data_IF_859946132799
#
_entry.id   IF_859946132799
#
_cell.length_a   1.000
_cell.length_b   1.000
_cell.length_c   1.000
_cell.angle_alpha   90.00
_cell.angle_beta   90.00
_cell.angle_gamma   90.00
#
_symmetry.space_group_name_H-M   'P 1'
#
loop_
_entity.id
_entity.type
_entity.pdbx_description
1 polymer ?
#
# COMPACT_ATOMS: atom_id res chain seq x y z
N UNK A 1 -9.07 -17.89 -3.41
CA UNK A 1 -7.67 -16.24 -3.49
C UNK A 1 -6.67 -17.01 -2.73
N UNK A 2 -5.58 -18.22 -3.68
CA UNK A 2 -4.40 -18.24 -2.96
C UNK A 2 -4.02 -17.25 -1.86
N UNK A 3 -2.76 -16.75 -0.53
CA UNK A 3 -2.70 -15.94 -0.04
C UNK A 3 -1.27 -15.51 -0.83
N UNK A 4 -0.50 -16.86 -1.62
CA UNK A 4 0.99 -16.35 -1.96
C UNK A 4 0.16 -15.12 -3.52
N UNK A 5 -1.05 -15.41 -4.31
CA UNK A 5 -1.12 -14.39 -5.31
C UNK A 5 -1.67 -13.23 -4.91
N UNK A 6 -2.05 -12.40 -3.37
CA UNK A 6 -2.13 -11.07 -3.20
C UNK A 6 -1.04 -10.73 -3.14
N UNK A 7 -0.02 -11.69 -1.95
CA UNK A 7 1.08 -10.47 -2.12
C UNK A 7 2.01 -10.60 -2.35
N UNK A 8 2.06 -11.85 -3.68
CA UNK A 8 2.98 -11.04 -5.01
C UNK A 8 2.63 -9.87 -5.88
N UNK A 9 1.21 -10.06 -5.58
CA UNK A 9 0.42 -8.70 -6.71
C UNK A 9 0.84 -7.14 -5.93
N UNK A 10 0.59 -7.13 -4.37
CA UNK A 10 1.53 -6.16 -3.51
C UNK A 10 2.58 -6.02 -3.39
N UNK A 11 3.50 -7.13 -2.97
CA UNK A 11 4.50 -6.53 -3.88
C UNK A 11 5.67 -5.95 -4.71
N UNK A 12 4.87 -6.57 -6.08
CA UNK A 12 4.88 -5.92 -7.07
C UNK A 12 4.71 -4.58 -7.66
N UNK A 13 3.91 -4.26 -7.08
CA UNK A 13 2.96 -2.66 -6.93
C UNK A 13 3.64 -2.14 -6.11
N UNK A 14 3.80 -2.56 -4.43
CA UNK A 14 5.08 -1.32 -3.84
C UNK A 14 6.42 -1.34 -4.73
N UNK A 15 7.16 -2.80 -5.05
CA UNK A 15 8.65 -2.49 -5.91
C UNK A 15 8.24 -1.77 -6.82
N UNK A 16 7.27 -1.86 -7.90
CA UNK A 16 7.26 -1.05 -9.24
C UNK A 16 7.37 0.41 -8.63
N UNK A 17 6.61 0.71 -7.42
CA UNK A 17 6.24 2.26 -7.34
C UNK A 17 7.31 3.01 -6.70
N UNK A 18 8.16 2.59 -6.05
CA UNK A 18 9.20 2.79 -5.18
C UNK A 18 10.58 2.29 -6.10
N UNK A 19 10.20 1.78 -7.10
CA UNK A 19 11.78 1.66 -8.23
C UNK A 19 11.44 2.70 -9.04
N UNK A 20 10.54 3.49 -9.28
CA UNK A 20 9.95 4.68 -10.37
C UNK A 20 10.17 5.99 -9.53
N UNK A 21 9.78 5.91 -8.19
CA UNK A 21 10.68 7.12 -7.51
C UNK A 21 12.16 8.00 -7.25
N UNK A 22 12.60 5.74 -7.32
CA UNK A 22 13.83 5.64 -6.87
C UNK A 22 14.80 6.31 -7.89
N UNK A 23 14.20 6.00 -9.24
CA UNK A 23 14.77 6.66 -10.75
C UNK A 23 15.02 7.89 -11.12
N UNK A 24 13.57 8.92 -10.14
CA UNK A 24 13.35 10.37 -10.01
C UNK A 24 14.43 10.74 -8.49
N UNK A 25 15.06 9.75 -7.78
CA UNK A 25 15.76 10.34 -6.94
C UNK A 25 14.95 11.15 -5.92
N UNK A 26 13.52 10.76 -5.86
CA UNK A 26 12.81 11.03 -4.82
C UNK A 26 12.42 10.14 -3.61
N UNK A 27 13.53 9.06 -3.34
CA UNK A 27 12.76 8.26 -2.22
C UNK A 27 13.03 9.05 -0.78
N UNK A 28 12.33 9.09 -0.12
CA UNK A 28 12.07 9.27 1.40
C UNK A 28 11.11 8.26 2.17
N UNK A 29 11.62 7.90 3.55
CA UNK A 29 10.32 7.65 4.21
C UNK A 29 9.04 7.99 3.97
N UNK A 30 8.50 9.10 4.19
CA UNK A 30 7.32 9.58 3.52
C UNK A 30 6.97 9.32 2.41
N UNK A 31 7.47 9.07 1.36
CA UNK A 31 6.62 8.74 0.26
C UNK A 31 6.83 7.09 0.29
N UNK A 32 7.60 6.26 0.78
CA UNK A 32 7.40 4.96 1.46
C UNK A 32 6.66 4.63 1.79
N UNK A 33 6.02 5.33 2.76
CA UNK A 33 4.38 5.66 3.51
C UNK A 33 3.39 5.49 2.69
N UNK A 34 3.49 6.54 1.84
CA UNK A 34 2.53 7.48 0.99
C UNK A 34 2.51 6.00 0.24
N UNK A 35 2.77 5.54 -0.50
CA UNK A 35 2.57 4.30 -1.52
C UNK A 35 2.44 3.48 -0.96
N UNK A 36 2.91 2.82 0.35
CA UNK A 36 2.85 1.61 1.11
C UNK A 36 0.70 1.73 1.50
N UNK A 37 0.30 2.76 1.95
CA UNK A 37 -0.93 3.41 2.04
C UNK A 37 -1.62 3.58 1.14
N UNK A 38 -1.96 4.06 -0.14
CA UNK A 38 -2.44 3.78 -1.43
C UNK A 38 -2.61 2.60 -1.70
N UNK A 39 -1.32 1.55 -1.73
CA UNK A 39 -1.52 -0.04 -2.27
C UNK A 39 -2.23 -0.52 -1.21
N UNK A 40 -2.51 -0.13 0.30
CA UNK A 40 -2.74 -1.02 1.11
C UNK A 40 -4.41 -0.77 0.60
N UNK A 41 -4.99 0.88 0.34
CA UNK A 41 -6.39 1.27 0.61
C UNK A 41 -6.89 0.45 -1.11
N UNK A 42 -5.99 0.55 -1.96
CA UNK A 42 -6.54 -0.21 -3.16
C UNK A 42 -6.99 -1.55 -3.03
N UNK A 43 -5.87 -2.09 -2.50
CA UNK A 43 -6.15 -4.17 -2.16
C UNK A 43 -7.31 -4.05 -1.05
N UNK A 44 -7.97 -3.30 -0.17
CA UNK A 44 -8.73 -2.86 1.05
C UNK A 44 -9.62 -2.65 0.26
N UNK A 45 -10.20 -1.92 -0.81
CA UNK A 45 -11.16 -1.26 -1.90
C UNK A 45 -11.46 -2.48 -2.73
N UNK A 46 -10.58 -3.41 -3.72
CA UNK A 46 -10.64 -4.66 -4.29
C UNK A 46 -11.73 -6.00 -3.31
N UNK A 47 -11.10 -6.01 -2.11
CA UNK A 47 -11.68 -6.39 -0.92
C UNK A 47 -13.40 -6.27 -1.01
N UNK A 48 -13.48 -5.14 -0.69
CA UNK A 48 -14.81 -4.58 -0.54
C UNK A 48 -15.99 -4.55 -1.31
N UNK A 49 -15.08 -4.68 -2.79
CA UNK A 49 -15.87 -4.25 -3.95
C UNK A 49 -16.24 -5.76 -4.22
N UNK A 50 -15.75 -7.07 -4.05
CA UNK A 50 -15.77 -8.08 -4.48
C UNK A 50 -16.51 -8.49 -2.76
N UNK A 51 -16.81 -8.61 -1.93
CA UNK A 51 -17.09 -8.84 -1.02
C UNK A 51 -18.30 -8.20 0.16
N UNK A 52 -17.97 -7.03 -0.24
CA UNK A 52 -19.25 -5.87 0.36
C UNK A 52 -18.65 -5.56 1.94
N UNK A 53 -17.60 -6.27 2.38
CA UNK A 53 -17.51 -6.23 4.02
C UNK A 53 -15.60 -6.01 3.33
N UNK A 54 -14.75 -5.46 4.81
CA UNK A 54 -14.16 -6.00 4.72
C UNK A 54 -13.98 -6.44 6.42
N UNK A 55 -13.17 -7.78 6.05
CA UNK A 55 -13.01 -8.44 7.99
C UNK A 55 -12.06 -7.77 8.59
N UNK A 56 -11.67 -8.43 9.52
CA UNK A 56 -10.38 -7.74 10.16
C UNK A 56 -9.21 -8.49 10.02
N UNK A 57 -9.58 -10.24 10.00
CA UNK A 57 -8.70 -10.60 9.45
C UNK A 57 -8.00 -10.35 8.08
N UNK A 58 -8.69 -9.80 6.96
CA UNK A 58 -8.31 -9.25 5.75
C UNK A 58 -7.51 -7.98 5.50
N UNK A 59 -8.04 -6.92 6.62
CA UNK A 59 -7.23 -6.49 7.45
C UNK A 59 -6.12 -6.20 7.44
N UNK A 60 -6.26 -6.82 8.78
CA UNK A 60 -4.50 -7.46 9.21
C UNK A 60 -3.79 -8.27 8.11
N UNK A 61 -4.56 -9.41 7.37
CA UNK A 61 -3.65 -9.83 5.80
C UNK A 61 -2.74 -8.72 4.83
N UNK A 62 -3.61 -7.85 4.76
CA UNK A 62 -3.17 -7.10 3.98
C UNK A 62 -2.16 -5.77 4.39
N UNK A 63 -1.92 -5.55 5.60
CA UNK A 63 -1.05 -4.42 6.64
C UNK A 63 -0.28 -5.60 6.90
N UNK A 64 0.06 -6.61 7.18
CA UNK A 64 0.97 -7.58 7.77
C UNK A 64 1.94 -7.92 6.18
N UNK A 65 1.14 -8.17 5.22
CA UNK A 65 2.06 -8.36 4.37
C UNK A 65 2.90 -7.22 3.64
N UNK A 66 2.13 -6.01 3.57
CA UNK A 66 2.93 -5.14 3.45
C UNK A 66 4.19 -4.82 4.80
N UNK A 67 3.86 -5.28 5.72
CA UNK A 67 4.71 -5.29 7.10
C UNK A 67 6.05 -5.94 6.76
N UNK A 68 5.91 -6.83 6.32
CA UNK A 68 7.23 -7.83 5.89
C UNK A 68 8.14 -7.62 4.43
N UNK A 69 7.06 -7.21 3.61
CA UNK A 69 7.57 -6.65 2.00
C UNK A 69 8.75 -5.56 2.80
N UNK A 70 8.08 -4.34 3.31
CA UNK A 70 8.78 -3.44 3.54
C UNK A 70 10.24 -3.21 4.66
N UNK A 71 9.54 -3.86 5.29
CA UNK A 71 10.99 -4.77 6.54
C UNK A 71 11.74 -5.14 5.68
N UNK A 72 11.53 -6.15 4.40
CA UNK A 72 12.48 -6.44 3.70
C UNK A 72 13.51 -5.93 2.42
N UNK A 73 12.46 -5.36 2.43
CA UNK A 73 12.71 -3.81 1.66
C UNK A 73 14.17 -2.80 2.17
N UNK A 74 13.76 -2.15 3.28
CA UNK A 74 14.10 -0.87 3.84
C UNK A 74 14.95 -1.47 5.14
N UNK A 75 15.23 -2.85 5.45
CA UNK A 75 15.84 -3.81 6.80
C UNK A 75 15.59 -2.69 7.57
N UNK A 76 14.60 -2.83 8.32
CA UNK A 76 14.54 -2.30 9.49
C UNK A 76 14.62 -0.57 9.67
N UNK A 77 14.70 0.43 8.39
CA UNK A 77 14.74 1.72 8.42
C UNK A 77 13.77 2.45 8.25
N UNK A 78 12.24 1.64 8.58
CA UNK A 78 10.88 2.15 9.55
C UNK A 78 10.38 1.60 10.58
N UNK A 79 10.27 2.75 11.38
CA UNK A 79 9.92 2.48 12.31
C UNK A 79 8.53 1.83 12.60
N UNK A 80 8.24 1.53 14.08
CA UNK A 80 6.59 1.11 14.21
C UNK A 80 5.59 2.46 14.00
N UNK A 81 6.43 3.80 13.80
CA UNK A 81 5.24 5.27 13.76
C UNK A 81 4.90 4.93 12.53
N UNK A 82 5.98 4.85 11.58
CA UNK A 82 5.93 4.72 10.10
C UNK A 82 4.85 3.58 9.49
N UNK A 83 4.95 2.48 10.41
CA UNK A 83 3.70 1.67 10.04
C UNK A 83 2.63 1.84 10.31
N UNK A 84 2.51 2.36 11.54
CA UNK A 84 1.13 3.04 12.25
C UNK A 84 0.02 3.91 11.21
N UNK A 85 1.04 5.27 10.77
CA UNK A 85 0.68 6.18 9.47
C UNK A 85 0.48 5.72 8.07
N UNK A 86 1.00 4.49 7.95
CA UNK A 86 0.07 3.91 6.69
C UNK A 86 -1.16 3.27 6.90
N UNK A 87 -1.17 2.50 8.23
CA UNK A 87 -2.89 2.04 8.12
C UNK A 87 -3.63 3.23 8.89
N UNK A 88 -3.19 3.80 9.15
CA UNK A 88 -3.84 5.70 9.38
C UNK A 88 -4.47 6.10 8.08
N UNK A 89 -3.32 6.41 7.09
CA UNK A 89 -3.94 7.07 5.88
C UNK A 89 -4.38 6.22 5.09
N UNK A 90 -4.27 4.66 4.89
CA UNK A 90 -5.40 3.63 4.28
C UNK A 90 -6.09 3.51 4.75
N UNK A 91 -6.62 3.98 6.02
CA UNK A 91 -8.32 4.00 6.60
C UNK A 91 -8.77 4.73 6.42
N UNK A 92 -8.45 6.25 6.61
CA UNK A 92 -8.69 7.40 5.74
C UNK A 92 -8.97 7.43 4.05
N UNK A 93 -8.06 6.83 3.38
CA UNK A 93 -8.24 6.93 1.74
C UNK A 93 -9.74 5.61 1.96
N UNK A 94 -9.80 4.93 2.65
CA UNK A 94 -11.05 4.25 2.61
C UNK A 94 -12.66 5.11 2.82
N UNK A 95 -12.23 5.80 3.13
CA UNK A 95 -13.69 6.82 3.45
C UNK A 95 -13.91 8.02 2.48
N UNK A 96 -12.77 8.18 1.72
CA UNK A 96 -12.81 8.81 0.93
C UNK A 96 -13.89 8.41 -0.30
N UNK A 97 -14.49 8.74 -0.90
CA UNK A 97 -15.07 8.89 -1.96
C UNK A 97 -14.58 8.85 -3.59
N UNK A 98 -13.56 9.84 -3.58
CA UNK A 98 -12.39 10.01 -5.00
C UNK A 98 -11.69 8.97 -4.80
N UNK A 99 -11.30 8.13 -4.08
CA UNK A 99 -10.45 7.50 -3.99
C UNK A 99 -9.74 6.73 -4.81
N UNK A 100 -10.64 5.96 -5.42
CA UNK A 100 -10.60 5.35 -6.89
C UNK A 100 -9.70 6.13 -7.60
N UNK A 101 -10.17 7.20 -7.82
CA UNK A 101 -10.01 8.36 -8.93
C UNK A 101 -8.53 8.98 -8.25
N UNK A 102 -8.51 9.10 -7.34
CA UNK A 102 -6.88 9.43 -6.82
C UNK A 102 -5.89 8.75 -6.61
N UNK A 103 -6.02 8.19 -6.33
CA UNK A 103 -5.21 6.03 -6.39
C UNK A 103 -4.44 6.27 -7.39
N UNK A 104 -5.46 6.38 -8.80
CA UNK A 104 -5.21 6.04 -10.68
C UNK A 104 -3.95 7.26 -10.79
N UNK A 105 -4.51 8.19 -10.30
CA UNK A 105 -4.07 9.48 -10.55
C UNK A 105 -2.63 9.30 -9.90
N UNK A 106 -2.48 9.07 -8.81
CA UNK A 106 -1.42 8.94 -7.55
C UNK A 106 -0.05 7.90 -8.21
N UNK A 107 -0.58 6.48 -8.88
CA UNK A 107 -0.16 5.69 -9.56
C UNK A 107 0.92 6.39 -10.81
N UNK A 108 -0.26 6.64 -11.62
CA UNK A 108 0.46 7.48 -13.13
C UNK A 108 1.61 8.44 -12.78
N UNK A 109 1.21 9.30 -11.70
CA UNK A 109 2.14 10.44 -11.80
C UNK A 109 3.29 9.61 -11.10
N UNK A 110 3.82 8.60 -10.56
CA UNK A 110 4.87 8.06 -10.30
C UNK A 110 5.42 7.05 -11.39
N UNK A 111 4.51 6.57 -12.23
CA UNK A 111 5.06 5.71 -13.41
C UNK A 111 5.34 6.47 -14.14
N UNK A 112 4.64 7.31 -14.72
CA UNK A 112 5.25 8.74 -16.34
C UNK A 112 5.67 9.76 -15.65
#
# INVERSE_FOLDING_TARGET
MNSSNIENLIQKDLETLLYHKSLKGEISVNIAVEIAAYVAANFLRIIFAKNKEIKPEELKGVFGIISNIYNDIFKDQLEKDDYEKISSMALAFLKDTDFDNNCKVFFKSIIQ
#
